data_IF_144055443088
#
_entry.id   IF_144055443088
#
_cell.length_a   1.000
_cell.length_b   1.000
_cell.length_c   1.000
_cell.angle_alpha   90.00
_cell.angle_beta   90.00
_cell.angle_gamma   90.00
#
_symmetry.space_group_name_H-M   'P 1'
#
loop_
_entity.id
_entity.type
_entity.pdbx_description
1 polymer ?
#
# COMPACT_ATOMS: atom_id res chain seq x y z
N UNK A 1 -6.96 17.99 1.37
CA UNK A 1 -6.97 16.79 -0.01
C UNK A 1 -5.30 16.52 0.66
N UNK A 2 -4.76 15.15 0.76
CA UNK A 2 -3.31 15.24 0.77
C UNK A 2 -2.49 15.53 -0.33
N UNK A 3 -1.50 16.33 -0.24
CA UNK A 3 -0.86 17.32 -0.93
C UNK A 3 -0.69 16.47 -2.69
N UNK A 4 -0.13 15.17 -2.57
CA UNK A 4 -0.42 14.86 -3.50
C UNK A 4 -1.63 14.68 -4.78
N UNK A 5 -2.80 14.66 -4.02
CA UNK A 5 -4.16 14.17 -4.84
C UNK A 5 -4.30 15.73 -4.96
N UNK A 6 -3.96 16.69 -4.46
CA UNK A 6 -4.01 18.25 -4.72
C UNK A 6 -3.42 18.52 -6.05
N UNK A 7 -2.03 17.94 -5.87
CA UNK A 7 -1.13 18.22 -7.37
C UNK A 7 -1.87 17.67 -8.56
N UNK A 8 -2.03 16.29 -8.19
CA UNK A 8 -2.66 15.11 -9.47
C UNK A 8 -4.29 16.46 -9.62
N UNK A 9 -5.25 16.34 -9.55
CA UNK A 9 -6.17 17.24 -9.39
C UNK A 9 -5.67 18.58 -10.49
N UNK A 10 -4.63 19.37 -9.80
CA UNK A 10 -3.78 20.37 -10.26
C UNK A 10 -3.44 20.39 -11.71
N UNK A 11 -2.50 19.33 -12.21
CA UNK A 11 -2.45 18.48 -13.21
C UNK A 11 -2.81 17.79 -14.08
N UNK A 12 -4.61 18.05 -13.82
CA UNK A 12 -5.49 17.70 -14.61
C UNK A 12 -5.89 16.09 -14.62
N UNK A 13 -5.19 15.59 -14.10
CA UNK A 13 -5.21 13.96 -13.55
C UNK A 13 -6.65 14.26 -12.61
N UNK A 14 -7.54 13.53 -13.16
CA UNK A 14 -9.07 13.54 -12.69
C UNK A 14 -9.88 11.90 -12.74
N UNK A 15 -8.79 11.27 -13.76
CA UNK A 15 -9.42 9.59 -13.45
C UNK A 15 -9.49 9.13 -12.72
N UNK A 16 -9.68 7.92 -12.58
CA UNK A 16 -9.10 6.45 -11.45
C UNK A 16 -7.48 6.38 -11.02
N UNK A 17 -7.20 6.45 -12.23
CA UNK A 17 -5.38 6.51 -11.98
C UNK A 17 -4.80 7.37 -10.90
N UNK A 18 -5.69 8.84 -11.16
CA UNK A 18 -4.58 9.75 -9.77
C UNK A 18 -5.49 8.79 -8.38
N UNK A 19 -5.47 7.81 -8.18
CA UNK A 19 -5.19 7.30 -6.98
C UNK A 19 -3.74 6.70 -6.46
N UNK A 20 -3.69 6.45 -7.59
CA UNK A 20 -2.19 5.90 -7.41
C UNK A 20 -0.58 6.41 -7.47
N UNK A 21 -1.38 7.29 -8.75
CA UNK A 21 -0.32 8.57 -8.62
C UNK A 21 -0.16 9.49 -7.14
N UNK A 22 -1.13 9.47 -6.87
CA UNK A 22 -1.34 10.34 -5.71
C UNK A 22 -0.72 9.94 -4.12
N UNK A 23 -0.71 8.93 -4.33
CA UNK A 23 -0.16 7.63 -3.04
C UNK A 23 0.81 6.53 -3.29
N UNK A 24 2.22 7.29 -3.96
CA UNK A 24 2.89 6.33 -4.02
C UNK A 24 3.18 5.58 -3.34
N UNK A 25 3.80 4.13 -3.13
CA UNK A 25 4.75 3.41 -1.77
C UNK A 25 5.46 3.46 -0.94
N UNK A 26 6.17 5.00 -1.56
CA UNK A 26 6.77 5.30 -0.21
C UNK A 26 5.96 5.86 1.08
N UNK A 27 4.73 6.18 0.37
CA UNK A 27 3.83 6.92 1.14
C UNK A 27 3.61 6.16 2.57
N UNK A 28 3.26 5.14 2.27
CA UNK A 28 2.65 3.69 2.71
C UNK A 28 3.86 3.05 3.62
N UNK A 29 5.07 2.81 3.07
CA UNK A 29 6.03 2.70 3.80
C UNK A 29 6.56 3.39 5.37
N UNK A 30 6.93 5.13 4.70
CA UNK A 30 6.80 5.61 5.80
C UNK A 30 6.50 5.58 7.18
N UNK A 31 4.96 5.48 6.94
CA UNK A 31 3.49 5.82 7.41
C UNK A 31 3.85 4.00 8.77
N UNK A 32 4.25 3.00 8.19
CA UNK A 32 4.23 1.86 8.36
C UNK A 32 5.35 1.85 9.28
N UNK A 33 6.60 2.47 8.67
CA UNK A 33 8.02 1.91 9.87
C UNK A 33 7.76 3.30 10.89
N UNK A 34 7.37 4.41 10.68
CA UNK A 34 6.77 5.33 11.82
C UNK A 34 6.00 4.88 13.07
N UNK A 35 4.70 4.26 12.49
CA UNK A 35 4.19 3.57 13.63
C UNK A 35 4.65 2.41 14.30
N UNK A 36 5.21 1.37 13.37
CA UNK A 36 6.10 0.37 14.19
C UNK A 36 7.07 0.84 15.05
N UNK A 37 7.80 2.02 14.60
CA UNK A 37 8.79 2.76 15.58
C UNK A 37 8.34 3.30 17.25
N UNK A 38 6.79 4.04 16.90
CA UNK A 38 6.33 4.81 18.06
C UNK A 38 5.66 3.34 19.13
N UNK A 39 5.20 2.42 18.15
CA UNK A 39 4.52 0.96 18.92
C UNK A 39 5.38 0.71 20.05
N UNK A 40 6.83 0.51 18.82
CA UNK A 40 7.82 -0.68 20.03
C UNK A 40 8.24 0.72 20.98
N UNK A 41 8.54 1.52 20.85
CA UNK A 41 9.21 2.86 22.04
C UNK A 41 7.93 2.87 23.39
N UNK A 42 6.43 2.42 23.03
CA UNK A 42 5.07 2.44 23.69
C UNK A 42 5.14 1.07 24.19
N UNK A 43 5.84 0.07 24.05
CA UNK A 43 5.41 -1.22 23.96
C UNK A 43 4.16 -2.20 23.86
N UNK A 44 3.52 -0.91 23.03
CA UNK A 44 2.47 -1.75 22.11
C UNK A 44 2.62 -3.15 21.26
N UNK A 45 1.79 -4.02 20.74
CA UNK A 45 1.68 -4.50 19.63
C UNK A 45 0.93 -3.77 18.73
N UNK A 46 1.20 -3.82 17.55
CA UNK A 46 0.67 -3.04 16.40
C UNK A 46 0.34 -4.08 15.27
N UNK A 47 -0.81 -3.92 15.27
CA UNK A 47 -1.50 -4.46 13.62
C UNK A 47 -1.43 -3.42 12.61
N UNK A 48 -0.58 -4.07 11.19
CA UNK A 48 -1.36 -3.11 10.09
C UNK A 48 -2.06 -3.51 9.39
N UNK A 49 -2.77 -2.62 8.69
CA UNK A 49 -4.33 -3.19 8.05
C UNK A 49 -3.61 -2.41 6.38
N UNK A 50 -4.55 -3.53 5.64
CA UNK A 50 -4.37 -3.28 3.70
C UNK A 50 -2.88 -3.04 3.46
N UNK A 51 -1.60 -4.07 3.83
CA UNK A 51 -0.93 -3.95 3.48
C UNK A 51 -0.87 -3.83 2.09
N UNK A 52 -0.08 -3.17 0.90
CA UNK A 52 -0.25 -3.03 -0.47
C UNK A 52 0.81 -3.14 -1.42
N UNK A 53 1.65 -2.71 -0.54
CA UNK A 53 3.26 -2.74 -1.70
C UNK A 53 4.03 -3.37 -0.87
N UNK A 54 5.54 -3.66 -1.61
CA UNK A 54 6.57 -4.71 -1.18
C UNK A 54 7.55 -3.58 -0.57
N UNK A 55 7.67 -2.23 -0.39
CA UNK A 55 7.96 -1.70 0.08
C UNK A 55 7.80 -1.29 2.07
N UNK A 56 6.53 -1.27 2.05
CA UNK A 56 5.71 -1.57 3.46
C UNK A 56 5.63 -2.86 3.82
N UNK A 57 5.67 -3.80 3.10
CA UNK A 57 5.60 -5.51 3.61
C UNK A 57 7.13 -5.70 3.75
N UNK A 58 8.41 -4.74 3.23
CA UNK A 58 9.97 -5.48 3.77
C UNK A 58 10.07 -4.48 5.09
N UNK A 59 9.30 -3.51 5.59
CA UNK A 59 9.27 -2.38 6.81
C UNK A 59 9.17 -3.47 7.56
N UNK A 60 7.43 -4.02 7.25
CA UNK A 60 7.15 -5.31 8.15
C UNK A 60 8.08 -6.27 8.76
N UNK A 61 8.63 -7.23 7.64
CA UNK A 61 9.87 -8.28 7.79
C UNK A 61 10.49 -7.74 8.30
N UNK A 62 11.16 -6.76 8.71
CA UNK A 62 12.50 -6.25 8.92
C UNK A 62 12.39 -5.91 10.46
N UNK A 63 11.18 -5.41 10.49
CA UNK A 63 10.52 -5.17 12.11
C UNK A 63 10.38 -6.54 13.23
N UNK A 64 9.95 -7.62 12.00
CA UNK A 64 9.27 -9.16 13.01
C UNK A 64 10.98 -9.51 13.31
N UNK A 65 11.99 -9.46 12.05
CA UNK A 65 13.15 -9.75 12.44
C UNK A 65 14.15 -9.54 13.64
N UNK A 66 13.60 -7.95 13.66
CA UNK A 66 14.49 -7.25 14.92
C UNK A 66 13.32 -7.66 16.38
N UNK A 67 12.79 -8.46 16.21
CA UNK A 67 11.59 -9.28 17.58
C UNK A 67 10.66 -8.17 18.25
N UNK A 68 10.12 -6.93 16.96
CA UNK A 68 9.49 -5.94 17.29
C UNK A 68 8.47 -6.96 17.55
N UNK A 69 6.99 -6.66 18.47
CA UNK A 69 5.66 -7.04 18.54
C UNK A 69 4.66 -6.06 17.38
N UNK A 70 4.87 -6.89 15.70
CA UNK A 70 4.34 -6.43 14.75
C UNK A 70 3.60 -7.79 14.21
N UNK A 71 2.34 -6.88 13.63
CA UNK A 71 1.07 -8.20 12.67
C UNK A 71 1.14 -7.73 11.71
N UNK A 72 0.55 -7.66 10.73
CA UNK A 72 0.16 -7.23 9.45
C UNK A 72 -0.97 -8.07 8.49
N UNK A 73 -1.83 -7.70 8.19
CA UNK A 73 -2.69 -8.04 7.24
C UNK A 73 -2.68 -7.26 5.91
N UNK A 74 -2.99 -8.19 4.74
CA UNK A 74 -3.32 -7.69 3.56
C UNK A 74 -4.96 -8.54 2.66
N UNK A 75 -5.16 -7.63 2.03
CA UNK A 75 -6.61 -8.14 1.52
C UNK A 75 -6.14 -9.14 -0.05
N UNK A 76 -7.45 -9.64 -0.20
CA UNK A 76 -7.06 -10.09 -1.34
C UNK A 76 -6.77 -9.19 -2.83
N UNK A 77 -7.42 -8.25 -2.74
CA UNK A 77 -7.49 -7.16 -4.08
C UNK A 77 -5.49 -7.44 -3.98
N UNK A 78 -4.87 -6.75 -3.12
CA UNK A 78 -3.68 -6.47 -2.87
C UNK A 78 -2.80 -7.35 -3.64
N UNK A 79 -3.22 -9.10 -2.37
CA UNK A 79 -2.80 -10.04 -2.54
C UNK A 79 -2.70 -10.50 -4.10
N UNK A 80 -3.23 -10.34 -4.93
CA UNK A 80 -3.83 -10.87 -6.31
C UNK A 80 -3.84 -10.09 -7.65
N UNK A 81 -4.39 -8.80 -7.45
CA UNK A 81 -4.51 -8.13 -8.43
C UNK A 81 -3.00 -6.76 -8.83
N UNK A 82 -3.33 -5.90 -9.59
CA UNK A 82 -2.37 -5.10 -10.33
C UNK A 82 -2.97 -3.73 -10.12
N UNK A 83 -2.11 -2.77 -9.94
CA UNK A 83 -2.50 -1.19 -10.00
C UNK A 83 -2.70 -1.01 -11.94
N UNK A 84 -2.52 -1.80 -12.81
CA UNK A 84 -2.75 -1.59 -14.10
C UNK A 84 -4.34 -1.53 -14.23
N UNK A 85 -4.95 -2.09 -13.72
CA UNK A 85 -6.62 -1.99 -13.84
C UNK A 85 -7.24 -0.08 -13.85
N UNK A 86 -6.17 0.34 -13.18
CA UNK A 86 -6.51 2.00 -12.98
C UNK A 86 -6.42 2.74 -14.01
N UNK A 87 -5.38 1.95 -15.03
CA UNK A 87 -5.46 2.86 -16.11
C UNK A 87 -5.88 2.25 -17.68
N UNK A 88 -7.35 1.53 -17.47
CA UNK A 88 -8.14 0.64 -18.35
C UNK A 88 -8.89 2.18 -19.11
N UNK A 89 -9.12 1.58 -20.33
CA UNK A 89 -9.91 2.44 -21.42
C UNK A 89 -11.39 2.84 -20.77
N UNK A 90 -11.92 1.79 -20.17
CA UNK A 90 -13.34 2.18 -19.68
C UNK A 90 -13.19 2.89 -18.14
N UNK A 91 -13.85 3.68 -17.94
CA UNK A 91 -13.54 4.75 -16.87
C UNK A 91 -14.57 3.33 -15.33
N UNK A 92 -15.21 3.24 -15.91
CA UNK A 92 -16.22 2.24 -14.65
C UNK A 92 -15.41 1.25 -14.37
N UNK A 93 -14.72 -0.01 -15.10
CA UNK A 93 -13.72 -0.67 -15.29
C UNK A 93 -12.56 0.20 -13.56
N UNK A 94 -12.30 1.04 -14.29
CA UNK A 94 -11.10 1.56 -13.65
C UNK A 94 -11.34 2.01 -11.97
N UNK A 95 -12.45 2.68 -11.87
CA UNK A 95 -12.63 3.07 -10.92
C UNK A 95 -13.74 2.11 -10.00
N UNK A 96 -13.87 0.74 -10.46
CA UNK A 96 -14.27 0.14 -9.92
C UNK A 96 -13.03 -0.59 -8.58
N UNK A 97 -11.89 -0.34 -8.64
CA UNK A 97 -10.87 -0.71 -8.39
C UNK A 97 -10.23 0.01 -7.72
N UNK A 98 -10.73 1.49 -7.01
CA UNK A 98 -10.41 2.29 -6.44
C UNK A 98 -10.28 1.74 -5.05
N UNK A 99 -9.24 2.00 -3.80
CA UNK A 99 -9.51 1.47 -3.06
C UNK A 99 -7.72 2.34 -2.18
N UNK A 100 -7.54 2.08 -0.78
CA UNK A 100 -7.04 2.76 -0.31
C UNK A 100 -6.08 1.86 0.65
N UNK A 101 -4.73 1.62 0.86
CA UNK A 101 -3.42 1.79 -0.12
C UNK A 101 -3.99 1.33 -1.78
N UNK A 102 -3.66 2.34 -2.52
CA UNK A 102 -3.60 1.79 -4.09
C UNK A 102 -3.34 0.35 -4.23
N UNK A 103 -3.78 -0.53 -5.11
CA UNK A 103 -2.76 -1.26 -5.54
C UNK A 103 -1.95 -1.17 -6.76
N UNK A 104 -0.88 -1.90 -6.55
CA UNK A 104 0.42 -1.13 -6.97
C UNK A 104 1.05 -1.39 -8.80
N UNK A 105 1.22 -0.56 -9.44
CA UNK A 105 1.54 -1.22 -10.83
C UNK A 105 2.63 -1.97 -10.95
N UNK A 106 3.33 -2.64 -10.03
CA UNK A 106 4.60 -3.67 -10.32
C UNK A 106 4.17 -4.37 -9.77
N UNK A 107 4.52 -5.46 -11.18
CA UNK A 107 3.57 -6.78 -11.24
C UNK A 107 4.06 -7.78 -10.53
N UNK A 108 5.34 -7.62 -9.26
CA UNK A 108 5.78 -8.12 -8.27
C UNK A 108 5.22 -8.10 -7.16
N UNK A 109 4.25 -7.02 -7.08
CA UNK A 109 3.65 -6.98 -5.70
C UNK A 109 3.04 -8.03 -5.14
N UNK A 110 1.79 -8.33 -6.44
CA UNK A 110 1.35 -10.01 -5.71
C UNK A 110 2.03 -11.23 -5.38
N UNK A 111 2.81 -11.49 -6.12
CA UNK A 111 3.78 -12.78 -6.05
C UNK A 111 4.20 -12.76 -4.62
N UNK A 112 5.04 -11.33 -4.47
CA UNK A 112 5.39 -10.80 -2.85
C UNK A 112 5.01 -10.87 -2.02
N UNK A 113 3.51 -10.18 -2.17
CA UNK A 113 2.58 -10.05 -0.58
C UNK A 113 2.13 -11.36 -0.38
N UNK A 114 2.29 -12.48 -1.50
CA UNK A 114 1.85 -13.95 -1.17
C UNK A 114 2.57 -14.38 -0.63
N UNK A 115 4.13 -14.67 -1.00
CA UNK A 115 5.46 -15.03 -0.44
C UNK A 115 5.56 -15.01 0.81
N UNK A 116 4.99 -13.31 1.46
CA UNK A 116 5.32 -12.77 3.53
C UNK A 116 4.06 -13.64 3.67
N UNK A 117 2.82 -13.92 2.91
CA UNK A 117 1.51 -14.58 3.96
C UNK A 117 2.02 -16.30 3.70
N UNK A 118 2.88 -16.66 3.12
CA UNK A 118 2.96 -18.22 2.92
C UNK A 118 4.08 -18.46 4.45
N UNK A 119 4.68 -17.17 5.30
CA UNK A 119 5.83 -17.26 5.98
C UNK A 119 5.23 -17.61 7.63
#
# INVERSE_FOLDING_TARGET
VPQGAKEALELGITGPEGIEISRPEELEAEATHRVITIANRTHCPVYLVNVSSMSAGDVVAAAKMQGKAVYAETTTAHATLTGLHYYHQDWFHAAAYVTVPPLRLDTNTSPYLMSLLAK
#
